data_IF_199493237061
#
_entry.id   IF_199493237061
#
_cell.length_a   1.000
_cell.length_b   1.000
_cell.length_c   1.000
_cell.angle_alpha   90.00
_cell.angle_beta   90.00
_cell.angle_gamma   90.00
#
_symmetry.space_group_name_H-M   'P 1'
#
loop_
_entity.id
_entity.type
_entity.pdbx_description
1 polymer ?
#
# COMPACT_ATOMS: atom_id res chain seq x y z
N UNK A 1 18.53 -6.53 8.99
CA UNK A 1 17.75 -5.77 8.99
C UNK A 1 17.47 -6.77 7.34
N UNK A 2 15.80 -6.95 7.60
CA UNK A 2 15.54 -7.65 6.10
C UNK A 2 15.66 -6.68 5.35
N UNK A 3 15.56 -6.90 3.19
CA UNK A 3 15.77 -5.76 2.40
C UNK A 3 14.08 -5.76 2.09
N UNK A 4 13.48 -4.43 1.93
CA UNK A 4 12.59 -4.03 1.58
C UNK A 4 12.49 -3.22 0.44
N UNK A 5 11.94 -3.76 -0.37
CA UNK A 5 11.39 -2.92 -1.34
C UNK A 5 10.03 -1.88 -1.81
N UNK A 6 9.66 -1.11 -1.89
CA UNK A 6 8.84 -0.12 -2.30
C UNK A 6 8.35 -0.08 -3.62
N UNK A 7 7.17 -0.94 -3.73
CA UNK A 7 6.44 -1.10 -5.60
C UNK A 7 5.23 0.05 -5.38
N UNK A 8 5.10 1.03 -6.54
CA UNK A 8 4.07 2.21 -6.41
C UNK A 8 3.10 1.62 -7.75
N UNK A 9 2.31 1.12 -7.90
CA UNK A 9 1.29 0.61 -9.00
C UNK A 9 0.79 2.04 -9.49
N UNK A 10 1.11 2.76 -10.62
CA UNK A 10 0.37 4.10 -11.09
C UNK A 10 -0.04 3.77 -12.70
N UNK A 11 -1.29 3.29 -12.94
CA UNK A 11 -1.84 4.05 -14.32
C UNK A 11 -2.17 5.04 -15.06
N UNK A 12 -2.42 5.64 -15.90
CA UNK A 12 -2.31 6.39 -16.30
C UNK A 12 -4.00 6.79 -16.71
N UNK A 13 -4.97 5.66 -16.74
CA UNK A 13 -6.59 5.57 -17.17
C UNK A 13 -6.86 5.93 -15.61
N UNK A 14 -7.79 6.45 -15.29
CA UNK A 14 -8.55 6.72 -14.49
C UNK A 14 -9.77 7.78 -14.90
N UNK A 15 -11.02 6.75 -14.42
CA UNK A 15 -12.19 7.46 -14.61
C UNK A 15 -12.96 8.70 -13.98
N UNK A 16 -12.15 8.76 -12.41
CA UNK A 16 -12.63 9.98 -11.54
C UNK A 16 -11.57 11.05 -12.57
N UNK A 17 -10.38 11.32 -12.65
CA UNK A 17 -9.42 11.90 -12.80
C UNK A 17 -8.29 11.81 -13.00
N UNK A 18 -8.65 12.06 -14.98
CA UNK A 18 -8.12 11.28 -16.21
C UNK A 18 -6.53 11.98 -15.84
N UNK A 19 -5.30 11.23 -16.12
CA UNK A 19 -4.02 11.40 -16.42
C UNK A 19 -3.56 11.92 -14.92
N UNK A 20 -4.37 11.52 -13.57
CA UNK A 20 -4.32 12.08 -12.01
C UNK A 20 -2.48 11.95 -11.59
N UNK A 21 -2.44 10.92 -11.94
CA UNK A 21 -0.40 10.55 -11.85
C UNK A 21 0.83 11.86 -12.50
N UNK A 22 -0.04 12.39 -13.28
CA UNK A 22 0.77 13.67 -13.96
C UNK A 22 0.38 15.09 -13.90
N UNK A 23 -0.84 15.15 -12.99
CA UNK A 23 -1.07 16.20 -12.50
C UNK A 23 0.12 17.40 -11.72
N UNK A 24 -0.24 18.08 -12.00
CA UNK A 24 0.68 19.09 -11.24
C UNK A 24 0.28 19.43 -9.84
N UNK A 25 1.09 19.04 -8.63
CA UNK A 25 0.50 19.42 -7.58
C UNK A 25 1.10 20.62 -7.04
N UNK A 26 1.17 20.91 -5.64
CA UNK A 26 1.87 22.20 -4.84
C UNK A 26 2.93 21.72 -5.16
N UNK A 27 3.91 23.52 -5.41
CA UNK A 27 5.37 23.45 -6.08
C UNK A 27 5.41 23.24 -7.75
N UNK A 28 4.34 22.66 -8.27
CA UNK A 28 4.48 22.38 -9.92
C UNK A 28 4.96 20.64 -10.12
N UNK A 29 5.37 19.81 -9.60
CA UNK A 29 5.87 18.85 -9.60
C UNK A 29 4.32 17.65 -9.61
N UNK A 30 4.79 16.60 -10.51
CA UNK A 30 3.25 15.69 -10.71
C UNK A 30 3.00 14.92 -9.84
N UNK A 31 2.17 14.41 -9.21
CA UNK A 31 1.39 13.35 -8.21
C UNK A 31 2.49 12.01 -8.24
N UNK A 32 2.64 11.48 -9.00
CA UNK A 32 3.84 10.14 -8.79
C UNK A 32 4.95 10.57 -8.37
N UNK A 33 5.62 11.68 -8.76
CA UNK A 33 6.55 12.18 -7.76
C UNK A 33 6.82 12.74 -6.22
N UNK A 34 5.64 12.73 -5.97
CA UNK A 34 5.34 13.34 -4.54
C UNK A 34 5.80 12.05 -3.62
N UNK A 35 4.78 10.76 -4.31
CA UNK A 35 5.05 9.43 -4.01
C UNK A 35 5.77 8.62 -3.72
N UNK A 36 6.86 9.24 -5.17
CA UNK A 36 7.94 8.63 -5.15
C UNK A 36 9.13 9.31 -3.81
N UNK A 37 9.01 10.20 -3.86
CA UNK A 37 9.74 11.20 -2.42
C UNK A 37 9.40 10.65 -1.26
N UNK A 38 8.39 10.74 -0.75
CA UNK A 38 7.56 9.76 0.04
C UNK A 38 8.40 8.45 0.67
N UNK A 39 8.02 7.51 -0.53
CA UNK A 39 8.85 6.21 -0.31
C UNK A 39 10.56 6.15 -0.27
N UNK A 40 11.15 7.23 -0.64
CA UNK A 40 12.44 7.09 -0.80
C UNK A 40 13.09 7.76 0.18
N UNK A 41 12.08 8.19 0.71
CA UNK A 41 12.27 9.03 2.07
C UNK A 41 12.01 8.09 3.35
N UNK A 42 11.76 6.43 3.30
CA UNK A 42 11.20 5.61 4.78
C UNK A 42 12.38 5.11 4.64
N UNK A 43 12.67 5.40 6.06
CA UNK A 43 14.49 4.60 6.53
C UNK A 43 14.19 3.07 6.01
N UNK A 44 13.06 2.13 6.02
CA UNK A 44 13.45 0.88 6.21
C UNK A 44 13.66 0.51 4.69
N UNK A 45 13.31 1.20 3.21
CA UNK A 45 13.40 1.16 1.72
C UNK A 45 14.79 1.53 1.45
N UNK A 46 14.81 0.24 0.49
CA UNK A 46 16.10 -0.06 -0.28
C UNK A 46 15.95 0.64 -1.89
N UNK A 47 14.97 0.29 -2.25
CA UNK A 47 14.85 0.66 -3.54
C UNK A 47 13.14 0.78 -3.83
N UNK A 48 13.27 1.90 -4.65
CA UNK A 48 11.68 2.25 -5.43
C UNK A 48 11.54 2.17 -6.35
N UNK A 49 10.40 1.28 -6.78
CA UNK A 49 9.99 0.71 -8.37
C UNK A 49 8.58 1.53 -8.37
N UNK A 50 7.91 2.14 -9.67
CA UNK A 50 6.95 2.25 -10.28
C UNK A 50 6.64 1.36 -11.29
N UNK A 51 5.41 1.10 -11.01
CA UNK A 51 4.88 0.21 -12.14
C UNK A 51 3.77 0.73 -12.49
N UNK A 52 4.18 1.20 -14.02
CA UNK A 52 3.08 2.09 -14.97
C UNK A 52 3.03 1.28 -16.26
N UNK A 53 1.67 1.77 -16.96
CA UNK A 53 1.25 0.97 -18.13
C UNK A 53 1.86 3.02 -19.06
N UNK A 54 2.27 3.32 -19.07
CA UNK A 54 2.41 5.10 -19.12
C UNK A 54 3.91 5.65 -19.14
N UNK A 55 4.82 5.66 -20.17
CA UNK A 55 6.07 6.39 -20.48
C UNK A 55 5.51 8.05 -19.98
N UNK A 56 5.19 8.31 -19.91
CA UNK A 56 4.93 10.18 -19.04
C UNK A 56 5.20 9.87 -17.62
N UNK A 57 4.07 8.29 -16.93
CA UNK A 57 4.25 8.21 -15.81
C UNK A 57 5.77 7.65 -15.63
N UNK A 58 6.44 6.58 -16.26
CA UNK A 58 7.67 6.21 -16.08
C UNK A 58 9.14 7.43 -15.93
N UNK A 59 8.51 8.60 -17.45
CA UNK A 59 10.23 9.58 -17.17
C UNK A 59 9.86 10.42 -15.89
N UNK A 60 8.51 10.77 -15.32
CA UNK A 60 8.34 11.01 -14.19
C UNK A 60 9.07 10.87 -12.58
N UNK A 61 8.42 9.38 -12.64
CA UNK A 61 9.29 8.46 -11.82
C UNK A 61 10.81 8.49 -11.48
N UNK A 62 11.30 8.58 -12.85
CA UNK A 62 12.97 8.16 -12.82
C UNK A 62 13.18 9.79 -12.74
N UNK A 63 12.77 11.13 -13.22
CA UNK A 63 13.39 12.05 -12.24
C UNK A 63 13.40 12.04 -11.29
N UNK A 64 12.20 12.08 -10.33
CA UNK A 64 12.25 11.90 -8.94
C UNK A 64 12.74 10.66 -8.62
N UNK A 65 13.61 10.15 -8.98
CA UNK A 65 14.66 9.39 -8.33
C UNK A 65 14.26 7.74 -8.41
N UNK A 66 13.28 7.20 -8.81
CA UNK A 66 12.36 5.84 -8.44
C UNK A 66 12.81 4.98 -10.00
N UNK A 67 12.79 3.72 -9.60
CA UNK A 67 13.01 2.76 -11.52
C UNK A 67 11.80 2.78 -11.92
N UNK A 68 11.60 2.91 -13.34
CA UNK A 68 10.17 2.36 -13.83
C UNK A 68 10.01 1.28 -14.23
N UNK A 69 8.55 0.72 -13.95
CA UNK A 69 8.80 -0.75 -14.62
C UNK A 69 7.42 -0.65 -15.24
N UNK A 70 7.63 -1.16 -16.82
CA UNK A 70 6.11 -0.78 -17.73
C UNK A 70 5.53 -2.04 -17.43
N UNK A 71 4.36 -1.97 -17.26
CA UNK A 71 3.38 -2.73 -16.93
C UNK A 71 2.29 -3.01 -18.15
N UNK A 72 1.35 -4.23 -18.13
CA UNK A 72 0.34 -4.31 -19.08
C UNK A 72 -0.76 -3.35 -18.57
N UNK A 73 -1.31 -2.61 -19.24
CA UNK A 73 -2.52 -1.53 -19.10
C UNK A 73 -4.04 -2.68 -19.05
N UNK A 74 -4.03 -3.70 -19.10
CA UNK A 74 -5.24 -4.48 -18.92
C UNK A 74 -5.28 -5.43 -17.66
N UNK A 75 -4.33 -4.95 -16.35
CA UNK A 75 -4.30 -5.35 -15.24
C UNK A 75 -5.37 -5.29 -14.38
N UNK A 76 -5.77 -5.71 -13.85
CA UNK A 76 -7.21 -5.39 -13.29
C UNK A 76 -7.25 -4.35 -11.50
N UNK A 77 -5.74 -4.81 -11.36
CA UNK A 77 -5.93 -3.89 -9.98
C UNK A 77 -4.81 -3.39 -9.88
N UNK A 78 -4.26 -2.83 -8.69
CA UNK A 78 -2.84 -2.31 -8.40
C UNK A 78 -2.11 -3.48 -7.52
N UNK A 79 -2.04 -4.15 -7.20
CA UNK A 79 -1.79 -5.47 -6.31
C UNK A 79 -1.39 -6.19 -7.40
N UNK A 80 -2.52 -6.25 -8.97
CA UNK A 80 -1.77 -7.34 -9.97
C UNK A 80 -0.79 -6.64 -10.74
N UNK A 81 -0.94 -5.23 -10.46
CA UNK A 81 0.26 -4.16 -11.19
C UNK A 81 1.51 -4.53 -10.66
N UNK A 82 1.55 -4.32 -9.28
CA UNK A 82 2.79 -5.05 -8.52
C UNK A 82 3.18 -5.89 -8.71
N UNK A 83 2.21 -7.02 -8.67
CA UNK A 83 2.86 -8.69 -8.78
C UNK A 83 3.46 -8.59 -10.58
N UNK A 84 3.21 -7.64 -11.87
CA UNK A 84 3.33 -8.40 -12.96
C UNK A 84 4.78 -6.78 -12.58
N UNK A 85 5.00 -6.56 -12.02
CA UNK A 85 6.48 -5.49 -12.09
C UNK A 85 7.17 -6.43 -11.45
N UNK A 86 7.22 -6.99 -10.36
CA UNK A 86 7.93 -8.03 -9.42
C UNK A 86 8.52 -9.22 -10.71
N UNK A 87 7.34 -9.58 -11.57
CA UNK A 87 7.68 -10.81 -12.25
C UNK A 87 8.76 -10.19 -13.27
N UNK A 88 8.67 -9.01 -13.98
CA UNK A 88 9.28 -8.36 -14.62
C UNK A 88 10.87 -8.05 -14.19
N UNK A 89 11.16 -7.49 -12.77
CA UNK A 89 11.77 -7.90 -12.18
C UNK A 89 12.74 -8.46 -10.99
N UNK A 90 12.39 -9.48 -11.49
CA UNK A 90 12.55 -10.80 -10.54
C UNK A 90 14.22 -10.98 -10.25
N UNK A 91 15.16 -10.44 -10.81
CA UNK A 91 16.46 -10.23 -10.18
C UNK A 91 16.38 -9.24 -8.58
N UNK A 92 14.94 -8.60 -8.60
CA UNK A 92 14.94 -7.42 -7.46
C UNK A 92 14.07 -8.44 -6.47
N UNK A 93 12.46 -8.90 -6.92
CA UNK A 93 12.01 -9.14 -6.45
C UNK A 93 12.57 -11.22 -5.46
N UNK A 94 13.31 -11.86 -6.19
CA UNK A 94 14.17 -12.69 -5.42
C UNK A 94 15.21 -12.34 -4.10
N UNK A 95 15.70 -10.87 -4.03
CA UNK A 95 16.28 -10.76 -3.27
C UNK A 95 15.24 -9.69 -1.56
N UNK A 96 13.96 -9.58 -2.37
CA UNK A 96 13.21 -8.73 -1.01
C UNK A 96 12.78 -9.45 -0.11
N UNK A 97 12.90 -9.29 1.25
CA UNK A 97 12.17 -9.60 2.26
C UNK A 97 10.78 -9.47 2.83
N UNK A 98 10.75 -8.52 2.04
CA UNK A 98 9.21 -7.71 1.70
C UNK A 98 9.10 -6.58 1.09
N UNK A 99 7.88 -6.35 0.58
CA UNK A 99 7.61 -5.92 -0.95
C UNK A 99 6.07 -4.84 0.23
N UNK A 100 6.38 -3.63 0.29
CA UNK A 100 5.61 -2.51 0.24
C UNK A 100 5.05 -1.89 -0.32
N UNK A 101 3.32 -2.41 -1.19
CA UNK A 101 2.46 -1.77 -1.94
C UNK A 101 2.03 0.01 -1.64
N UNK A 102 2.96 0.82 -2.36
CA UNK A 102 2.49 2.30 -1.62
C UNK A 102 2.11 2.66 -2.62
N UNK A 103 0.60 3.25 -2.48
CA UNK A 103 -0.40 3.76 -3.58
C UNK A 103 -0.27 4.83 -4.47
N UNK A 104 -0.01 4.89 -5.71
CA UNK A 104 0.31 5.98 -6.56
C UNK A 104 -0.72 7.09 -6.52
N UNK A 105 -1.69 6.88 -5.58
CA UNK A 105 -2.57 8.30 -5.62
C UNK A 105 -2.60 8.62 -4.05
N UNK A 106 -1.34 8.53 -3.21
CA UNK A 106 -1.28 9.21 -1.46
C UNK A 106 -0.46 10.00 -1.85
N UNK A 107 0.47 11.03 -2.49
CA UNK A 107 0.96 11.93 -2.45
C UNK A 107 1.54 12.53 -1.09
N UNK A 108 0.44 12.17 -0.12
CA UNK A 108 0.55 12.86 1.24
C UNK A 108 1.24 11.77 2.02
N UNK A 109 1.17 10.26 1.89
CA UNK A 109 1.31 9.33 2.37
C UNK A 109 3.12 9.72 3.05
N UNK A 110 2.61 9.80 4.65
CA UNK A 110 3.79 9.67 5.35
C UNK A 110 4.83 8.56 5.41
N UNK A 111 6.49 8.84 5.11
CA UNK A 111 7.22 7.72 5.23
C UNK A 111 7.31 7.21 6.52
N UNK A 112 6.92 7.61 7.58
CA UNK A 112 7.19 6.70 8.89
C UNK A 112 5.57 5.84 8.76
N UNK A 113 4.32 5.45 7.59
CA UNK A 113 3.48 4.72 7.31
C UNK A 113 3.84 3.59 7.10
N UNK A 114 5.16 3.80 5.75
CA UNK A 114 5.68 3.04 5.24
C UNK A 114 6.60 2.23 5.56
N UNK A 115 7.52 2.65 6.53
CA UNK A 115 8.40 1.99 7.69
C UNK A 115 7.49 1.03 8.48
N UNK A 116 6.42 1.90 9.19
CA UNK A 116 5.40 0.71 9.83
C UNK A 116 4.96 -0.57 9.43
N UNK A 117 4.18 -0.03 8.33
CA UNK A 117 3.72 -1.29 7.59
C UNK A 117 4.86 -2.46 7.18
N UNK A 118 6.18 -1.96 6.51
CA UNK A 118 7.47 -2.82 6.39
C UNK A 118 7.90 -3.46 7.81
N UNK A 119 8.29 -2.74 9.01
CA UNK A 119 8.44 -3.46 10.12
C UNK A 119 7.66 -4.59 10.63
N UNK A 120 6.29 -3.51 10.74
CA UNK A 120 5.22 -5.20 11.30
C UNK A 120 5.22 -6.61 10.24
N UNK A 121 5.09 -6.45 8.89
CA UNK A 121 5.32 -7.47 8.36
C UNK A 121 7.44 -8.28 8.82
N UNK A 122 7.91 -7.96 9.02
CA UNK A 122 8.75 -8.29 8.84
C UNK A 122 9.04 -8.77 10.84
N UNK A 123 8.45 -8.21 11.28
CA UNK A 123 8.59 -8.91 13.20
C UNK A 123 7.29 -10.03 13.02
N UNK A 124 6.90 -10.33 11.85
CA UNK A 124 5.68 -11.42 11.94
C UNK A 124 5.72 -12.09 11.19
N UNK A 125 6.40 -13.16 10.83
CA UNK A 125 7.02 -14.01 9.79
C UNK A 125 6.26 -15.28 9.74
N UNK A 126 5.05 -15.16 10.17
CA UNK A 126 4.40 -16.30 10.03
C UNK A 126 2.97 -15.60 9.33
N UNK A 127 2.54 -14.22 9.04
CA UNK A 127 2.11 -13.49 8.42
C UNK A 127 2.47 -13.21 6.90
N UNK A 128 1.88 -13.20 5.72
CA UNK A 128 2.05 -13.14 4.53
C UNK A 128 2.24 -11.65 4.27
N UNK A 129 0.63 -11.13 4.49
CA UNK A 129 0.96 -9.29 4.52
C UNK A 129 0.36 -8.74 5.91
N UNK A 130 0.86 -7.51 5.72
CA UNK A 130 -0.01 -6.95 6.80
C UNK A 130 -0.41 -5.30 6.41
N UNK A 131 -0.88 -4.63 6.98
CA UNK A 131 -1.46 -3.35 6.42
C UNK A 131 -1.35 -2.33 7.43
N UNK A 132 -1.87 -1.54 7.95
CA UNK A 132 -2.44 -0.14 8.43
C UNK A 132 -3.75 0.22 8.80
N UNK A 133 -4.38 0.58 9.53
CA UNK A 133 -5.34 1.38 10.06
C UNK A 133 -5.24 2.20 11.03
N UNK A 134 -6.57 3.13 10.81
CA UNK A 134 -6.57 3.94 11.59
C UNK A 134 -8.17 4.46 12.26
N UNK A 135 -8.29 4.37 13.93
CA UNK A 135 -9.43 5.17 14.07
C UNK A 135 -10.52 5.65 13.45
N UNK A 136 -11.98 4.72 13.08
CA UNK A 136 -12.72 5.17 12.53
C UNK A 136 -13.73 5.85 13.04
N UNK A 137 -14.27 7.47 13.00
CA UNK A 137 -15.28 7.83 13.72
C UNK A 137 -16.85 7.29 13.63
N UNK A 138 -17.45 7.09 14.66
CA UNK A 138 -18.92 6.45 14.65
C UNK A 138 -19.63 6.87 13.77
N UNK A 139 -19.56 7.89 13.51
CA UNK A 139 -20.73 8.86 12.50
C UNK A 139 -20.41 7.96 11.12
N UNK A 140 -19.41 7.73 10.73
CA UNK A 140 -19.21 6.88 9.27
C UNK A 140 -18.79 5.67 9.45
N UNK A 141 -19.48 4.87 10.58
CA UNK A 141 -19.33 3.60 10.52
C UNK A 141 -19.87 2.63 9.33
N UNK A 142 -21.15 3.75 8.83
CA UNK A 142 -22.30 3.01 8.04
C UNK A 142 -21.56 3.60 6.69
N UNK A 143 -20.84 4.03 6.42
CA UNK A 143 -20.51 4.62 5.09
C UNK A 143 -19.53 3.60 4.19
N UNK A 144 -20.15 2.87 3.01
CA UNK A 144 -19.55 1.99 2.30
C UNK A 144 -18.15 1.95 1.59
N UNK A 145 -17.99 3.15 1.37
CA UNK A 145 -16.72 3.90 0.72
C UNK A 145 -16.03 3.81 1.84
N UNK A 146 -15.77 3.77 3.37
CA UNK A 146 -15.22 3.08 4.11
C UNK A 146 -14.51 1.35 4.31
N UNK A 147 -13.66 1.31 4.12
CA UNK A 147 -13.47 -0.17 4.64
C UNK A 147 -12.74 0.07 6.29
N UNK A 148 -13.79 -0.98 6.60
CA UNK A 148 -13.30 -1.68 8.37
C UNK A 148 -12.90 -2.63 8.43
N UNK A 149 -12.07 -2.86 9.81
CA UNK A 149 -11.51 -3.51 10.17
C UNK A 149 -11.94 -3.60 11.95
N UNK A 150 -12.49 -5.21 11.96
CA UNK A 150 -12.75 -5.99 13.23
C UNK A 150 -11.45 -6.27 14.07
N UNK A 151 -10.63 -5.44 15.00
CA UNK A 151 -9.47 -5.67 15.87
C UNK A 151 -10.07 -6.74 17.03
N UNK A 152 -9.96 -7.73 17.25
CA UNK A 152 -10.24 -8.64 17.93
C UNK A 152 -9.59 -10.43 17.73
N UNK A 153 -10.07 -11.28 18.32
CA UNK A 153 -9.56 -12.39 18.88
C UNK A 153 -10.34 -13.12 16.85
N UNK A 154 -9.62 -14.01 16.82
CA UNK A 154 -10.43 -14.21 15.30
C UNK A 154 -11.83 -14.82 15.65
N UNK A 155 -12.08 -14.34 14.35
CA UNK A 155 -13.87 -14.81 14.29
C UNK A 155 -14.22 -16.28 14.09
N UNK A 156 -14.11 -17.21 15.32
CA UNK A 156 -14.67 -18.14 14.60
C UNK A 156 -16.17 -18.76 13.74
N UNK A 157 -16.10 -19.72 13.27
CA UNK A 157 -17.09 -19.75 11.59
C UNK A 157 -18.37 -19.10 11.83
N UNK A 158 -18.78 -18.62 13.03
CA UNK A 158 -20.30 -18.01 13.82
C UNK A 158 -20.23 -16.61 13.22
N UNK A 159 -20.46 -16.30 11.52
CA UNK A 159 -21.13 -15.09 11.21
C UNK A 159 -20.64 -13.86 11.69
N UNK A 160 -20.82 -12.79 10.66
CA UNK A 160 -20.50 -11.60 11.09
C UNK A 160 -21.40 -10.81 11.51
N UNK A 161 -22.48 -11.03 12.02
CA UNK A 161 -23.63 -10.58 12.75
C UNK A 161 -22.97 -11.01 14.14
N UNK A 162 -22.94 -11.65 14.89
CA UNK A 162 -22.51 -11.45 16.36
C UNK A 162 -21.53 -10.56 16.60
N UNK A 163 -20.25 -10.60 15.52
CA UNK A 163 -19.58 -9.86 15.86
C UNK A 163 -20.00 -8.09 16.03
N UNK A 164 -20.67 -7.84 14.65
CA UNK A 164 -21.41 -5.83 15.25
C UNK A 164 -21.99 -6.13 16.53
N UNK A 165 -22.59 -6.87 16.80
CA UNK A 165 -23.25 -6.42 18.68
C UNK A 165 -21.89 -6.68 19.51
N UNK A 166 -21.23 -7.60 19.32
CA UNK A 166 -19.38 -7.56 20.55
C UNK A 166 -18.66 -5.88 19.85
N UNK A 167 -18.81 -5.93 18.51
CA UNK A 167 -18.39 -4.29 18.36
C UNK A 167 -18.64 -3.05 19.10
N UNK A 168 -20.10 -3.16 19.66
CA UNK A 168 -20.43 -2.15 20.40
C UNK A 168 -19.87 -1.95 21.76
N UNK A 169 -19.08 -2.77 22.36
CA UNK A 169 -18.60 -3.05 23.58
C UNK A 169 -17.08 -2.68 23.49
N UNK A 170 -16.50 -2.50 22.25
CA UNK A 170 -14.85 -2.63 21.94
C UNK A 170 -14.91 -1.51 22.30
N UNK A 171 -14.98 -0.34 22.92
CA UNK A 171 -14.27 1.00 23.14
C UNK A 171 -13.27 1.35 22.45
N UNK A 172 -12.84 2.30 21.39
CA UNK A 172 -11.84 3.02 21.19
C UNK A 172 -10.44 2.51 21.32
N UNK A 173 -9.67 2.09 20.75
CA UNK A 173 -7.95 1.39 20.43
C UNK A 173 -7.37 3.00 19.86
N UNK A 174 -6.01 3.18 20.52
CA UNK A 174 -5.70 4.37 20.12
C UNK A 174 -5.09 4.16 19.02
N UNK A 175 -4.26 5.22 17.71
CA UNK A 175 -4.05 4.94 16.64
C UNK A 175 -2.45 4.35 16.44
N UNK A 176 -2.66 3.21 15.13
CA UNK A 176 -2.08 2.86 14.27
C UNK A 176 -2.10 1.44 14.75
N UNK A 177 -3.31 0.36 14.56
CA UNK A 177 -3.21 -0.93 14.51
C UNK A 177 -3.23 -1.44 13.08
N UNK A 178 -2.17 -2.58 13.31
CA UNK A 178 -1.49 -3.41 12.65
C UNK A 178 -2.35 -4.58 12.49
N UNK A 179 -2.60 -4.54 10.95
CA UNK A 179 -3.56 -6.27 10.28
C UNK A 179 -2.65 -7.31 9.95
N UNK A 180 -2.67 -8.46 10.65
CA UNK A 180 -1.68 -9.30 9.65
C UNK A 180 -2.86 -10.27 9.41
N UNK A 181 -2.15 -10.35 7.94
CA UNK A 181 -3.21 -11.82 7.48
C UNK A 181 -2.32 -13.15 6.82
N UNK A 182 -2.60 -14.31 7.06
CA UNK A 182 -1.50 -15.29 6.90
C UNK A 182 -1.35 -16.30 8.73
N UNK A 183 -1.10 -17.56 8.49
CA UNK A 183 -1.16 -17.98 8.98
C UNK A 183 -0.08 -19.51 8.63
N UNK A 184 1.43 -19.35 8.22
CA UNK A 184 2.10 -20.03 7.84
C UNK A 184 2.34 -21.04 8.98
N UNK A 185 2.22 -22.26 9.08
CA UNK A 185 2.46 -23.23 9.89
C UNK A 185 4.44 -22.97 9.97
N UNK A 186 4.26 -22.85 11.46
CA UNK A 186 6.20 -23.06 11.65
C UNK A 186 6.40 -24.52 11.19
#
# INVERSE_FOLDING_TARGET
MGRVIAVIPSRFASTRLPGKALLPMLGGEPMIAHVVRAALAASTVQRVLVATDHEGIAAAAEKAGAEAVMTDSALPSGTDRVAAALRLRADVAATADVVVNVQGDEPLVEPSAIDASARLLLSHPTADIATLSTPLPAALLLDPSKVKVVCGPPLHSEGLLPALEQLEQMRALEAGMAILVGERPA
#
